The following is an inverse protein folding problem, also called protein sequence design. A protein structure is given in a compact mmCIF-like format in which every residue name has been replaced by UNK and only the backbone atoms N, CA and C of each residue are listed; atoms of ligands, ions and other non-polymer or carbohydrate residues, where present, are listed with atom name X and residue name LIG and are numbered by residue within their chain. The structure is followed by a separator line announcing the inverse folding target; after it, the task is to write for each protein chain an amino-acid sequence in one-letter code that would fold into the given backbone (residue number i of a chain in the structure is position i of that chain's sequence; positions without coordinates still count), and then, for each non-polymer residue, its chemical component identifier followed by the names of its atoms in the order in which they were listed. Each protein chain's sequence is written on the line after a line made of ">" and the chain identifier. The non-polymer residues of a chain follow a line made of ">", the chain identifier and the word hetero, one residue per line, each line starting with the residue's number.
data_IF_584206654308
#
_entry.id   IF_584206654308
#
_cell.length_a   1.000
_cell.length_b   1.000
_cell.length_c   1.000
_cell.angle_alpha   90.00
_cell.angle_beta   90.00
_cell.angle_gamma   90.00
#
_symmetry.space_group_name_H-M   'P 1'
#
loop_
_entity.id
_entity.type
_entity.pdbx_description
1 polymer ?
#
# COMPACT_ATOMS: atom_id res chain seq x y z
N UNK A 1 -3.17 -9.78 49.83
CA UNK A 1 -3.22 -8.74 48.43
C UNK A 1 -2.41 -9.65 47.97
N UNK A 2 -3.27 -10.15 46.97
CA UNK A 2 -2.61 -10.95 45.78
C UNK A 2 -2.70 -10.65 44.57
N UNK A 3 -1.54 -10.75 43.76
CA UNK A 3 -0.86 -9.94 42.56
C UNK A 3 -2.35 -10.17 41.20
N UNK A 4 -2.20 -9.37 40.98
CA UNK A 4 -3.16 -8.64 39.89
C UNK A 4 -2.12 -9.94 38.48
N UNK A 5 -3.07 -10.54 38.10
CA UNK A 5 -2.89 -11.47 36.58
C UNK A 5 -2.76 -10.67 35.86
N UNK A 6 -2.16 -10.30 34.92
CA UNK A 6 -1.57 -9.56 33.45
C UNK A 6 -3.04 -9.75 33.13
N UNK A 7 -4.14 -9.16 32.98
CA UNK A 7 -4.55 -9.04 31.47
C UNK A 7 -4.84 -9.42 30.29
N UNK A 8 -4.92 -10.51 29.57
CA UNK A 8 -4.44 -11.00 28.42
C UNK A 8 -4.58 -10.03 27.56
N UNK A 9 -3.36 -9.06 26.78
CA UNK A 9 -3.25 -8.32 25.57
C UNK A 9 -4.91 -8.72 24.74
N UNK A 10 -5.52 -7.58 24.42
CA UNK A 10 -6.44 -7.91 23.55
C UNK A 10 -5.84 -8.82 21.93
N UNK A 11 -6.92 -9.70 21.61
CA UNK A 11 -6.67 -10.23 20.48
C UNK A 11 -7.53 -9.30 19.21
N UNK A 12 -6.14 -9.02 18.83
CA UNK A 12 -6.36 -8.06 17.43
C UNK A 12 -5.95 -9.54 16.17
N UNK A 13 -6.62 -9.38 15.22
CA UNK A 13 -6.32 -10.34 14.05
C UNK A 13 -5.68 -9.68 13.14
N UNK A 14 -4.76 -8.20 13.56
CA UNK A 14 -3.79 -7.51 12.95
C UNK A 14 -2.82 -8.15 13.20
N UNK A 15 -2.07 -7.91 14.40
CA UNK A 15 -0.46 -8.42 14.82
C UNK A 15 0.26 -9.45 14.05
N UNK A 16 1.03 -8.45 13.85
CA UNK A 16 2.30 -8.98 13.19
C UNK A 16 3.25 -8.89 13.54
N UNK A 17 4.50 -9.75 13.66
CA UNK A 17 5.69 -9.60 14.25
C UNK A 17 6.21 -8.51 14.03
N UNK A 18 6.58 -7.62 14.74
CA UNK A 18 7.85 -6.23 14.43
C UNK A 18 8.71 -7.08 13.98
N UNK A 19 9.58 -6.22 12.46
CA UNK A 19 10.45 -7.02 12.07
C UNK A 19 10.83 -5.38 11.80
N UNK A 20 12.42 -5.32 11.96
CA UNK A 20 13.53 -4.71 12.35
C UNK A 20 13.81 -4.04 10.88
N UNK A 21 13.68 -5.09 9.59
CA UNK A 21 14.27 -4.43 8.41
C UNK A 21 12.95 -3.27 7.53
N UNK A 22 12.19 -3.67 8.07
CA UNK A 22 11.03 -2.57 7.51
C UNK A 22 11.60 -1.17 7.95
N UNK A 23 12.47 -0.60 9.03
CA UNK A 23 12.72 0.80 9.00
C UNK A 23 13.78 1.13 7.86
N UNK A 24 13.81 0.23 7.44
CA UNK A 24 14.76 0.69 6.21
C UNK A 24 14.62 0.72 4.82
N UNK A 25 12.97 0.21 4.46
CA UNK A 25 12.61 -0.47 3.58
C UNK A 25 12.86 1.09 2.35
N UNK A 26 12.27 0.72 1.34
CA UNK A 26 12.23 1.57 -0.06
C UNK A 26 11.19 1.35 -0.63
N UNK A 27 10.04 2.61 -0.68
CA UNK A 27 8.79 3.07 -1.16
C UNK A 27 8.74 3.53 -2.66
N UNK A 28 8.08 2.88 -3.33
CA UNK A 28 7.90 3.37 -4.41
C UNK A 28 7.24 4.39 -4.83
N UNK A 29 7.17 5.51 -5.07
CA UNK A 29 6.27 6.88 -5.26
C UNK A 29 6.40 7.15 -6.90
N UNK A 30 5.50 7.06 -7.49
CA UNK A 30 5.71 7.72 -8.80
C UNK A 30 5.96 7.27 -9.90
N UNK A 31 6.95 5.73 -9.74
CA UNK A 31 8.01 5.66 -10.40
C UNK A 31 9.47 5.94 -10.09
N UNK A 32 9.51 6.42 -8.67
CA UNK A 32 10.92 6.45 -8.08
C UNK A 32 11.20 5.88 -6.52
N UNK A 33 12.01 5.43 -6.04
CA UNK A 33 12.17 4.95 -4.92
C UNK A 33 12.93 5.73 -3.45
N UNK A 34 11.83 5.67 -2.77
CA UNK A 34 12.37 7.25 -1.56
C UNK A 34 12.83 5.80 -0.30
N UNK A 35 13.76 6.38 0.68
CA UNK A 35 13.52 5.47 1.93
C UNK A 35 12.40 6.01 2.79
N UNK A 36 12.01 4.86 3.29
CA UNK A 36 10.99 5.12 4.29
C UNK A 36 10.30 6.27 5.14
N UNK A 37 11.62 6.80 5.37
CA UNK A 37 11.75 8.14 6.33
C UNK A 37 11.66 9.62 5.73
N UNK A 38 12.08 9.20 4.27
CA UNK A 38 12.32 10.82 2.97
C UNK A 38 10.14 10.74 2.11
N UNK A 39 10.25 9.64 2.04
CA UNK A 39 8.77 9.00 1.51
C UNK A 39 7.58 9.93 2.03
N UNK A 40 7.49 10.83 0.75
CA UNK A 40 6.27 11.90 1.36
C UNK A 40 5.26 11.94 0.13
N UNK A 41 3.98 12.00 0.32
CA UNK A 41 3.08 12.57 -0.50
C UNK A 41 2.54 14.25 -0.19
N UNK A 42 2.13 14.76 -1.26
CA UNK A 42 1.44 16.01 -0.36
C UNK A 42 -0.09 15.86 0.18
N UNK A 43 0.21 17.04 0.90
CA UNK A 43 -1.28 16.83 1.86
C UNK A 43 -2.28 17.15 0.81
N UNK A 44 -2.22 17.95 -0.23
CA UNK A 44 -3.26 18.18 -1.13
C UNK A 44 -3.19 17.00 -2.39
N UNK A 45 -2.66 16.17 -1.62
CA UNK A 45 -3.36 14.18 -2.27
C UNK A 45 -4.57 14.60 -2.08
N UNK A 46 -5.12 14.22 -3.06
CA UNK A 46 -6.62 13.83 -3.33
C UNK A 46 -7.40 12.34 -2.38
N UNK A 47 -6.52 11.28 -2.38
CA UNK A 47 -6.29 10.32 -1.03
C UNK A 47 -6.84 11.15 0.79
N UNK A 48 -5.41 11.75 0.35
CA UNK A 48 -5.50 12.51 1.78
C UNK A 48 -6.48 13.69 2.10
N UNK A 49 -7.17 14.45 1.01
CA UNK A 49 -7.83 15.44 1.17
C UNK A 49 -9.54 15.20 1.26
N UNK A 50 -9.83 14.04 0.67
CA UNK A 50 -11.34 13.59 0.58
C UNK A 50 -11.59 12.08 0.00
N UNK A 51 -10.62 11.25 0.59
CA UNK A 51 -10.39 9.69 0.57
C UNK A 51 -10.84 9.72 -1.42
N UNK A 52 -10.59 10.33 -2.17
CA UNK A 52 -10.94 9.72 -3.39
C UNK A 52 -9.33 9.60 -3.94
N UNK A 53 -9.19 8.20 -4.02
CA UNK A 53 -8.48 6.83 -4.24
C UNK A 53 -8.71 5.30 -4.34
N UNK A 54 -8.26 4.08 -4.44
CA UNK A 54 -8.60 3.20 -4.72
C UNK A 54 -6.83 2.39 -4.03
N UNK A 55 -7.35 1.33 -3.11
CA UNK A 55 -6.28 0.38 -2.42
C UNK A 55 -6.26 -0.89 -3.11
N UNK A 56 -5.12 -1.74 -2.84
CA UNK A 56 -4.88 -2.95 -2.10
C UNK A 56 -4.25 -3.35 -2.02
N UNK A 57 -3.90 -4.72 -0.94
CA UNK A 57 -3.11 -5.44 -0.05
C UNK A 57 -2.94 -6.94 -0.87
N UNK A 58 -1.65 -6.72 -1.17
CA UNK A 58 -1.06 -8.17 -2.07
C UNK A 58 -0.01 -8.86 -0.96
N UNK A 59 -0.37 -10.04 -0.80
CA UNK A 59 0.67 -10.97 0.00
C UNK A 59 1.81 -11.73 -1.10
N UNK A 60 3.21 -11.58 -1.16
CA UNK A 60 4.13 -12.29 -1.59
C UNK A 60 4.40 -13.63 -1.07
N UNK A 61 4.11 -14.49 -1.53
CA UNK A 61 4.81 -16.16 -1.28
C UNK A 61 5.83 -16.49 -1.94
N UNK A 62 7.17 -17.15 -1.58
CA UNK A 62 7.83 -17.52 -2.49
C UNK A 62 8.27 -17.11 -4.02
N UNK A 63 8.31 -15.74 -3.66
CA UNK A 63 8.27 -14.90 -4.99
C UNK A 63 7.27 -14.66 -5.65
N UNK A 64 5.92 -14.93 -5.57
CA UNK A 64 4.84 -14.58 -6.09
C UNK A 64 4.02 -13.96 -5.61
N UNK A 65 3.10 -13.12 -6.19
CA UNK A 65 1.84 -12.37 -5.46
C UNK A 65 0.98 -13.54 -5.53
N UNK A 66 -0.20 -13.96 -4.58
CA UNK A 66 -0.58 -14.62 -4.43
C UNK A 66 -2.03 -14.06 -5.07
N UNK A 67 -3.02 -14.73 -5.82
CA UNK A 67 -3.87 -14.42 -6.29
C UNK A 67 -3.85 -12.83 -7.18
N UNK A 68 -2.20 -12.27 -7.89
CA UNK A 68 -2.48 -11.31 -8.68
C UNK A 68 -3.74 -10.71 -9.31
N UNK A 69 -4.31 -11.51 -10.32
CA UNK A 69 -4.52 -11.26 -11.03
C UNK A 69 -6.12 -10.14 -10.70
N UNK A 70 -6.66 -11.20 -9.80
CA UNK A 70 -8.11 -10.90 -8.79
C UNK A 70 -7.47 -9.50 -8.06
N UNK A 71 -6.20 -9.25 -7.42
CA UNK A 71 -6.59 -8.17 -7.27
C UNK A 71 -6.38 -6.98 -8.55
N UNK A 72 -5.47 -7.57 -9.16
CA UNK A 72 -5.79 -6.02 -10.41
C UNK A 72 -7.02 -5.85 -11.13
N UNK A 73 -7.72 -6.89 -11.21
CA UNK A 73 -9.25 -6.99 -11.85
C UNK A 73 -10.10 -6.12 -10.60
N UNK A 74 -9.66 -5.92 -9.29
CA UNK A 74 -11.00 -5.49 -8.53
C UNK A 74 -10.06 -3.51 -8.59
N UNK A 75 -8.65 -3.58 -9.01
CA UNK A 75 -8.00 -2.18 -8.46
C UNK A 75 -8.61 -1.42 -9.76
N UNK A 76 -8.85 -1.79 -11.30
CA UNK A 76 -8.91 -1.30 -11.91
C UNK A 76 -10.54 -1.28 -12.18
N UNK A 77 -11.13 -2.27 -11.67
CA UNK A 77 -12.87 -1.85 -12.11
C UNK A 77 -13.18 -1.31 -10.53
N UNK A 78 -11.98 -1.17 -9.68
CA UNK A 78 -12.71 0.40 -8.55
C UNK A 78 -12.49 1.54 -8.94
N UNK A 79 -11.29 1.66 -9.85
CA UNK A 79 -10.60 3.14 -10.56
C UNK A 79 -11.63 3.13 -11.75
N UNK A 80 -12.24 2.31 -12.82
CA UNK A 80 -13.30 2.18 -13.32
C UNK A 80 -14.45 3.15 -12.77
N UNK A 81 -14.78 2.06 -11.34
CA UNK A 81 -16.21 3.12 -11.05
C UNK A 81 -16.04 4.76 -10.21
N UNK A 82 -14.81 5.07 -10.01
CA UNK A 82 -15.01 5.96 -9.53
C UNK A 82 -14.29 7.10 -10.42
N UNK A 83 -13.93 6.87 -11.96
CA UNK A 83 -13.92 7.67 -13.32
C UNK A 83 -11.97 7.70 -13.11
N UNK A 84 -11.56 6.94 -12.05
CA UNK A 84 -10.11 7.47 -12.15
C UNK A 84 -9.22 6.68 -13.08
N UNK A 85 -8.82 7.58 -13.85
CA UNK A 85 -7.31 6.81 -14.93
C UNK A 85 -6.34 6.27 -14.36
N UNK A 86 -5.77 5.33 -14.15
CA UNK A 86 -4.42 5.07 -13.50
C UNK A 86 -3.40 5.27 -13.93
N UNK A 87 -3.32 5.63 -15.04
CA UNK A 87 -2.41 6.08 -16.42
C UNK A 87 -1.23 5.01 -16.26
N UNK A 88 -1.51 3.86 -16.05
CA UNK A 88 -0.86 2.76 -16.55
C UNK A 88 -1.73 1.04 -17.06
N UNK A 89 -1.59 0.34 -17.39
CA UNK A 89 -2.19 -0.89 -17.77
C UNK A 89 -1.69 -2.04 -16.58
N UNK A 90 -2.22 -2.79 -16.55
CA UNK A 90 -2.03 -4.17 -15.52
C UNK A 90 -0.64 -4.58 -16.13
N UNK A 91 0.29 -4.27 -16.82
CA UNK A 91 1.54 -4.60 -17.23
C UNK A 91 2.55 -3.57 -15.95
N UNK A 92 1.94 -2.35 -16.27
CA UNK A 92 2.81 -1.47 -15.54
C UNK A 92 2.78 -1.52 -14.01
N UNK A 93 1.46 -1.97 -13.58
CA UNK A 93 0.99 -2.08 -12.30
C UNK A 93 1.98 -3.06 -11.92
N UNK A 94 1.74 -4.34 -12.24
CA UNK A 94 2.48 -5.52 -12.08
C UNK A 94 4.32 -5.31 -12.31
N UNK A 95 4.11 -4.75 -13.08
CA UNK A 95 5.97 -4.24 -12.75
C UNK A 95 6.56 -3.23 -11.78
N UNK A 96 5.44 -2.63 -11.68
CA UNK A 96 5.72 -1.64 -9.92
C UNK A 96 5.90 -2.43 -8.99
N UNK A 97 4.56 -2.92 -8.84
CA UNK A 97 5.08 -3.99 -7.33
C UNK A 97 5.78 -4.96 -7.34
N UNK A 98 6.22 -5.41 -8.38
CA UNK A 98 7.63 -6.55 -8.50
C UNK A 98 9.00 -5.43 -7.87
N UNK A 99 8.70 -4.45 -9.20
CA UNK A 99 10.14 -3.52 -8.60
C UNK A 99 10.40 -3.25 -7.62
N UNK A 100 8.94 -3.29 -6.44
CA UNK A 100 8.97 -2.52 -5.34
C UNK A 100 9.28 -3.68 -4.24
N UNK A 101 9.38 -5.00 -4.21
CA UNK A 101 9.75 -6.11 -3.52
C UNK A 101 10.98 -6.25 -3.86
N UNK A 102 11.39 -6.56 -5.41
CA UNK A 102 12.75 -6.92 -5.46
C UNK A 102 13.76 -5.69 -5.26
N UNK A 103 13.66 -4.12 -5.13
CA UNK A 103 14.03 -3.43 -4.57
C UNK A 103 14.49 -3.29 -2.71
N UNK A 104 13.77 -4.10 -2.20
CA UNK A 104 13.94 -4.24 -0.94
C UNK A 104 14.17 -5.89 -0.96
N UNK A 105 14.78 -6.90 -1.20
CA UNK A 105 15.02 -7.96 -1.37
C UNK A 105 13.94 -9.04 -0.74
N UNK A 106 13.14 -8.76 -1.39
CA UNK A 106 11.13 -8.97 -0.41
C UNK A 106 11.31 -10.65 -1.08
N UNK A 107 11.21 -11.76 -0.47
CA UNK A 107 10.63 -12.95 -1.29
C UNK A 107 9.68 -14.08 -0.45
N UNK A 108 9.61 -13.82 0.62
CA UNK A 108 8.52 -14.42 1.07
C UNK A 108 7.80 -13.69 2.67
N UNK A 109 6.62 -13.94 3.17
CA UNK A 109 5.80 -13.64 3.70
C UNK A 109 5.82 -11.79 4.17
N UNK A 110 5.64 -11.46 3.15
CA UNK A 110 5.12 -9.50 2.38
C UNK A 110 4.09 -9.20 2.44
N UNK A 111 3.67 -8.05 2.92
CA UNK A 111 2.59 -8.06 2.11
C UNK A 111 2.98 -6.30 1.68
N UNK A 112 2.14 -6.06 0.50
CA UNK A 112 2.68 -4.99 -0.61
C UNK A 112 1.06 -4.38 -0.08
N UNK A 113 1.31 -2.99 -0.18
CA UNK A 113 0.14 -2.04 0.12
C UNK A 113 0.09 -1.43 -0.92
N UNK A 114 -0.13 -1.30 -2.34
CA UNK A 114 -0.88 -0.63 -3.18
C UNK A 114 -1.44 0.62 -3.26
N UNK A 115 -1.79 1.88 -3.40
CA UNK A 115 -2.24 2.83 -2.95
C UNK A 115 -2.00 3.91 -4.78
N UNK A 116 -3.17 4.36 -5.24
CA UNK A 116 -3.69 4.63 -6.26
C UNK A 116 -4.90 5.89 -5.97
N UNK A 117 -4.22 7.14 -6.16
CA UNK A 117 -5.13 8.25 -5.96
C UNK A 117 -5.65 9.04 -7.19
N UNK A 118 -6.38 10.03 -7.19
CA UNK A 118 -6.66 11.10 -8.03
C UNK A 118 -5.44 11.67 -8.69
N UNK A 119 -4.85 12.29 -7.87
CA UNK A 119 -3.49 13.15 -7.68
C UNK A 119 -3.43 14.07 -6.75
N UNK A 120 -2.99 15.42 -6.90
CA UNK A 120 -2.83 16.17 -6.26
C UNK A 120 -4.23 17.04 -6.58
N UNK A 121 -4.36 17.69 -5.58
CA UNK A 121 -5.84 18.89 -6.10
C UNK A 121 -5.32 20.48 -5.89
N UNK A 122 -5.44 21.85 -6.73
CA UNK A 122 -5.72 23.02 -6.30
C UNK A 122 -5.74 23.43 -4.79
N UNK A 123 -7.00 22.66 -4.39
CA UNK A 123 -7.91 23.06 -3.33
C UNK A 123 -8.08 21.73 -2.46
N UNK A 124 -9.16 21.41 -1.32
CA UNK A 124 -9.85 20.43 -0.95
C UNK A 124 -11.43 20.55 -1.20
N UNK A 125 -11.39 19.80 -2.46
CA UNK A 125 -12.71 19.85 -3.45
C UNK A 125 -12.73 18.40 -3.82
N UNK A 126 -14.12 17.64 -3.92
CA UNK A 126 -14.75 16.86 -5.20
C UNK A 126 -14.27 16.49 -6.75
N UNK A 127 -14.00 17.86 -6.87
CA UNK A 127 -14.60 18.29 -8.18
C UNK A 127 -13.40 17.86 -8.72
N UNK A 128 -13.48 17.16 -10.22
CA UNK A 128 -12.43 16.64 -11.00
C UNK A 128 -11.57 17.79 -11.45
N UNK A 129 -12.31 18.88 -11.97
CA UNK A 129 -11.11 20.14 -12.49
C UNK A 129 -10.28 20.60 -11.67
N UNK A 130 -10.41 20.00 -10.43
CA UNK A 130 -9.38 20.58 -9.35
C UNK A 130 -8.29 19.54 -9.36
N UNK A 131 -8.29 18.94 -9.93
CA UNK A 131 -6.69 17.89 -9.86
C UNK A 131 -5.69 18.71 -10.56
N UNK A 132 -4.64 18.68 -10.68
CA UNK A 132 -3.47 18.77 -10.79
C UNK A 132 -2.48 17.52 -11.36
N UNK A 133 -2.08 17.70 -12.77
CA UNK A 133 -1.61 16.08 -13.27
C UNK A 133 -2.35 15.07 -13.23
N UNK A 134 -1.54 13.89 -12.92
CA UNK A 134 -1.82 12.62 -12.90
C UNK A 134 -1.78 12.00 -11.54
N UNK A 135 -2.43 10.80 -11.68
CA UNK A 135 -2.84 9.79 -10.49
C UNK A 135 -1.61 9.94 -9.33
N UNK A 136 -1.37 10.01 -8.26
CA UNK A 136 -0.37 8.80 -7.68
C UNK A 136 -0.81 7.77 -7.17
N UNK A 137 0.70 7.33 -7.36
CA UNK A 137 0.89 5.62 -6.88
C UNK A 137 1.86 5.52 -6.11
N UNK A 138 1.90 4.64 -4.88
CA UNK A 138 2.23 4.89 -3.93
C UNK A 138 2.27 3.31 -3.34
N UNK A 139 3.69 2.45 -3.37
CA UNK A 139 3.90 0.85 -3.25
C UNK A 139 4.15 0.71 -2.20
N UNK A 140 3.96 0.07 -0.85
CA UNK A 140 4.59 -0.10 0.32
C UNK A 140 4.74 -1.48 0.91
N UNK A 141 5.91 -1.91 0.46
CA UNK A 141 6.15 -3.31 0.90
C UNK A 141 6.86 -3.78 2.28
N UNK A 142 6.19 -4.39 3.37
CA UNK A 142 7.12 -4.57 4.70
C UNK A 142 7.04 -6.07 4.80
N UNK A 143 8.00 -6.99 5.47
CA UNK A 143 7.61 -7.75 6.16
C UNK A 143 6.71 -8.19 7.05
N UNK A 144 5.73 -9.38 6.99
CA UNK A 144 4.45 -9.08 7.89
C UNK A 144 4.39 -10.93 7.70
N UNK A 145 4.64 -11.19 8.37
CA UNK A 145 5.02 -12.79 8.91
C UNK A 145 3.43 -12.79 10.23
N UNK A 146 2.63 -13.41 9.76
CA UNK A 146 1.49 -13.47 11.06
C UNK A 146 2.19 -14.34 12.41
N UNK A 147 1.68 -13.44 13.31
CA UNK A 147 2.06 -13.76 14.45
C UNK A 147 1.10 -15.69 14.81
N UNK A 148 1.98 -16.45 15.32
CA UNK A 148 1.44 -17.75 15.38
C UNK A 148 0.37 -17.95 16.65
N UNK A 149 0.44 -17.36 17.27
CA UNK A 149 -0.32 -17.20 18.89
C UNK A 149 -1.43 -16.71 18.64
N UNK A 150 -2.05 -16.17 17.23
CA UNK A 150 -3.13 -15.49 17.01
C UNK A 150 -3.86 -15.88 16.08
N UNK A 151 -3.55 -16.92 15.48
CA UNK A 151 -3.67 -17.72 14.18
C UNK A 151 -4.63 -18.90 14.69
#
# INVERSE_FOLDING_TARGET
>A
MAPDTPAGSPRNTHKALPDPRNASVQIYINGDFHPRVEARISVFDSGFLVGDGIWEGIRLHNDRFAFLDRHLDRLFAGAAAIGLDIGMDRAGVTAALTATVERNDMHDAVHVRLMVTRGDKTTPSQHPANVIGGPNMVSIAEHKRADPQVT
#
